data_IF_814892995368
#
_entry.id   IF_814892995368
#
_cell.length_a   1.000
_cell.length_b   1.000
_cell.length_c   1.000
_cell.angle_alpha   90.00
_cell.angle_beta   90.00
_cell.angle_gamma   90.00
#
_symmetry.space_group_name_H-M   'P 1'
#
loop_
_entity.id
_entity.type
_entity.pdbx_description
1 polymer ?
#
# COMPACT_ATOMS: atom_id res chain seq x y z
N UNK A 1 -19.95 22.76 71.00
CA UNK A 1 -19.09 23.27 69.92
C UNK A 1 -18.29 22.27 69.29
N UNK A 2 -17.76 20.92 70.50
CA UNK A 2 -16.96 19.89 69.97
C UNK A 2 -17.94 19.39 69.24
N UNK A 3 -18.75 18.31 69.12
CA UNK A 3 -19.97 17.72 68.97
C UNK A 3 -20.12 18.14 67.22
N UNK A 4 -20.47 19.24 66.89
CA UNK A 4 -20.30 19.79 65.42
C UNK A 4 -19.10 19.84 64.56
N UNK A 5 -18.25 19.64 65.21
CA UNK A 5 -16.60 19.34 64.44
C UNK A 5 -16.20 18.02 64.02
N UNK A 6 -16.92 17.65 65.01
CA UNK A 6 -16.63 15.66 64.77
C UNK A 6 -17.36 15.02 64.32
N UNK A 7 -18.89 15.84 63.37
CA UNK A 7 -19.62 15.16 63.08
C UNK A 7 -19.47 15.70 61.09
N UNK A 8 -18.93 17.20 61.13
CA UNK A 8 -17.82 17.43 60.00
C UNK A 8 -16.95 16.96 59.78
N UNK A 9 -15.83 16.45 60.63
CA UNK A 9 -14.95 15.86 60.25
C UNK A 9 -14.97 14.24 59.84
N UNK A 10 -16.24 13.78 59.88
CA UNK A 10 -16.67 12.19 59.53
C UNK A 10 -17.29 12.54 57.98
N UNK A 11 -17.79 13.64 57.79
CA UNK A 11 -18.79 13.71 56.90
C UNK A 11 -17.49 14.08 55.58
N UNK A 12 -16.99 14.68 55.84
CA UNK A 12 -15.71 14.85 54.83
C UNK A 12 -14.71 13.49 54.46
N UNK A 13 -14.53 12.68 55.74
CA UNK A 13 -13.80 11.56 55.24
C UNK A 13 -14.20 10.45 54.61
N UNK A 14 -16.07 10.71 54.49
CA UNK A 14 -16.50 9.74 54.22
C UNK A 14 -16.78 9.72 52.09
N UNK A 15 -16.86 11.63 51.91
CA UNK A 15 -16.53 11.95 50.83
C UNK A 15 -15.27 11.72 49.88
N UNK A 16 -13.80 11.38 50.80
CA UNK A 16 -12.75 11.02 49.81
C UNK A 16 -12.97 10.07 49.68
N UNK A 17 -13.70 8.74 49.75
CA UNK A 17 -13.74 7.05 49.84
C UNK A 17 -14.44 7.20 48.60
N UNK A 18 -15.24 7.78 48.13
CA UNK A 18 -16.58 7.50 47.10
C UNK A 18 -15.72 7.51 45.76
N UNK A 19 -14.15 8.20 45.58
CA UNK A 19 -13.34 9.17 44.36
C UNK A 19 -12.72 8.34 43.46
N UNK A 20 -12.49 6.86 44.01
CA UNK A 20 -11.72 6.45 43.50
C UNK A 20 -12.61 4.93 42.57
N UNK A 21 -13.26 4.99 42.59
CA UNK A 21 -13.80 4.03 41.61
C UNK A 21 -13.09 4.15 40.51
N UNK A 22 -12.20 3.51 40.10
CA UNK A 22 -11.40 3.42 38.73
C UNK A 22 -12.92 3.06 37.66
N UNK A 23 -12.38 3.53 36.61
CA UNK A 23 -13.42 3.26 35.33
C UNK A 23 -12.88 1.89 35.05
N UNK A 24 -13.68 0.87 34.51
CA UNK A 24 -13.20 -0.03 34.71
C UNK A 24 -12.46 0.05 32.88
N UNK A 25 -10.98 -0.98 33.31
CA UNK A 25 -10.54 -0.61 31.88
C UNK A 25 -10.91 -0.89 30.46
N UNK A 26 -10.69 -0.04 29.92
CA UNK A 26 -11.32 0.20 27.98
C UNK A 26 -10.48 -1.13 27.49
N UNK A 27 -11.63 -2.54 27.34
CA UNK A 27 -11.35 -3.06 26.48
C UNK A 27 -11.46 -3.03 25.48
N UNK A 28 -10.72 -3.06 24.79
CA UNK A 28 -10.34 -3.14 22.68
C UNK A 28 -11.02 -4.32 22.40
N UNK A 29 -11.64 -4.50 21.65
CA UNK A 29 -11.71 -5.76 21.29
C UNK A 29 -10.28 -6.29 20.57
N UNK A 30 -9.87 -7.44 19.92
CA UNK A 30 -8.80 -7.88 19.68
C UNK A 30 -9.15 -8.34 18.35
N UNK A 31 -9.72 -7.56 17.12
CA UNK A 31 -9.73 -8.01 15.87
C UNK A 31 -9.04 -7.37 14.74
N UNK A 32 -8.76 -8.12 13.52
CA UNK A 32 -7.97 -7.46 12.22
C UNK A 32 -7.97 -5.72 12.27
N UNK A 33 -9.56 -5.36 12.19
CA UNK A 33 -9.59 -4.53 12.02
C UNK A 33 -9.31 -3.08 12.85
N UNK A 34 -9.46 -3.85 14.14
CA UNK A 34 -8.21 -2.43 15.20
C UNK A 34 -6.74 -2.68 14.94
N UNK A 35 -6.37 -4.18 15.09
CA UNK A 35 -4.99 -4.19 14.73
C UNK A 35 -4.59 -3.32 13.84
N UNK A 36 -5.41 -3.16 12.23
CA UNK A 36 -5.14 -2.35 11.32
C UNK A 36 -5.44 -0.94 11.80
N UNK A 37 -6.05 -1.04 12.35
CA UNK A 37 -6.45 1.19 12.98
C UNK A 37 -5.33 1.59 12.67
N UNK A 38 -3.70 1.58 13.27
CA UNK A 38 -2.39 2.13 13.17
C UNK A 38 -1.87 2.15 11.72
N UNK A 39 -2.87 1.62 10.95
CA UNK A 39 -2.16 1.55 9.21
C UNK A 39 -3.17 3.07 8.85
N UNK A 40 -4.42 2.32 9.07
CA UNK A 40 -5.31 4.16 8.21
C UNK A 40 -4.93 5.38 8.76
N UNK A 41 -4.07 5.82 9.72
CA UNK A 41 -3.59 6.89 10.30
C UNK A 41 -2.94 7.66 8.88
N UNK A 42 -2.10 7.10 8.02
CA UNK A 42 -1.33 7.33 7.23
C UNK A 42 -1.86 6.82 5.65
N UNK A 43 -2.72 5.76 5.44
CA UNK A 43 -2.79 4.91 4.93
C UNK A 43 -4.41 5.51 4.28
N UNK A 44 -4.97 6.44 4.74
CA UNK A 44 -6.44 6.61 4.69
C UNK A 44 -7.44 5.72 5.41
N UNK A 45 -8.82 6.00 5.67
CA UNK A 45 -9.79 4.69 5.90
C UNK A 45 -9.59 3.82 5.07
N UNK A 46 -10.14 2.76 5.99
CA UNK A 46 -9.79 1.27 5.24
C UNK A 46 -8.24 0.70 4.33
N UNK A 47 -7.31 1.85 4.28
CA UNK A 47 -6.35 1.75 3.70
C UNK A 47 -6.72 2.20 1.86
N UNK A 48 -7.83 3.08 1.85
CA UNK A 48 -8.53 3.70 0.49
C UNK A 48 -6.95 4.61 -0.28
N UNK A 49 -6.35 4.90 0.65
CA UNK A 49 -5.16 6.02 0.17
C UNK A 49 -5.44 7.77 0.87
N UNK A 50 -4.59 8.11 0.78
CA UNK A 50 -5.18 9.95 1.41
C UNK A 50 -4.87 11.00 0.08
N UNK A 51 -5.55 11.78 -0.24
CA UNK A 51 -5.54 13.31 -0.87
C UNK A 51 -4.27 13.53 -1.16
N UNK A 52 -3.06 13.01 -0.40
CA UNK A 52 -1.90 13.66 -0.71
C UNK A 52 -0.71 13.25 -1.28
N UNK A 53 -1.18 12.08 -2.42
CA UNK A 53 -0.89 11.19 -2.89
C UNK A 53 0.56 10.39 -3.13
N UNK A 54 1.08 10.72 -1.76
CA UNK A 54 2.29 9.95 -1.08
C UNK A 54 2.18 8.68 -0.16
N UNK A 55 1.14 8.52 -0.08
CA UNK A 55 0.47 7.20 1.00
C UNK A 55 -0.57 6.22 0.08
N UNK A 56 0.04 5.16 -0.22
CA UNK A 56 -0.62 4.45 -1.94
C UNK A 56 -1.70 3.59 -0.86
N UNK A 57 -2.99 3.48 -1.66
CA UNK A 57 -4.05 2.64 -1.27
C UNK A 57 -3.55 1.28 -1.02
N UNK A 58 -4.16 0.22 0.35
CA UNK A 58 -3.80 -0.43 0.22
C UNK A 58 -5.00 -1.38 -0.20
N UNK A 59 -6.56 -1.10 -0.11
CA UNK A 59 -7.31 -2.20 -0.23
C UNK A 59 -7.53 -2.37 -1.76
N UNK A 60 -7.91 -3.73 -2.07
CA UNK A 60 -7.75 -4.41 -2.93
C UNK A 60 -6.64 -4.56 -4.09
N UNK A 61 -5.26 -4.95 -2.90
CA UNK A 61 -4.54 -5.28 -4.09
C UNK A 61 -4.03 -6.63 -3.72
N UNK A 62 -3.43 -7.33 -4.13
CA UNK A 62 -3.37 -8.63 -4.28
C UNK A 62 -2.54 -9.48 -2.87
N UNK A 63 -3.12 -10.22 -1.65
CA UNK A 63 -2.55 -10.56 -0.48
C UNK A 63 -1.02 -10.64 -0.76
N UNK A 64 -0.26 -11.90 -1.54
CA UNK A 64 0.68 -11.90 -1.41
C UNK A 64 1.73 -10.76 -1.73
N UNK A 65 1.34 -9.42 -2.81
CA UNK A 65 1.88 -8.45 -3.30
C UNK A 65 1.73 -7.64 -1.56
N UNK A 66 0.91 -7.46 -0.70
CA UNK A 66 0.78 -6.70 0.19
C UNK A 66 1.85 -7.34 1.49
N UNK A 67 1.51 -8.60 1.97
CA UNK A 67 2.64 -9.71 2.36
C UNK A 67 4.00 -9.43 2.13
N UNK A 68 4.72 -9.45 0.92
CA UNK A 68 5.90 -9.28 0.04
C UNK A 68 6.47 -7.77 0.72
N UNK A 69 5.13 -6.90 0.33
CA UNK A 69 5.83 -5.73 0.85
C UNK A 69 6.52 -5.48 2.03
N UNK A 70 5.14 -5.30 3.24
CA UNK A 70 5.56 -5.30 4.72
C UNK A 70 6.51 -6.05 4.85
N UNK A 71 7.12 -7.75 4.38
CA UNK A 71 8.51 -7.76 4.32
C UNK A 71 9.54 -7.50 4.09
N UNK A 72 9.30 -6.38 3.04
CA UNK A 72 10.54 -6.18 2.37
C UNK A 72 10.73 -5.01 3.23
N UNK A 73 9.11 -4.29 3.73
CA UNK A 73 10.21 -2.93 4.95
C UNK A 73 10.79 -3.75 5.90
N UNK A 74 10.33 -4.47 6.62
CA UNK A 74 10.76 -5.22 7.65
C UNK A 74 12.12 -5.65 7.71
N UNK A 75 12.76 -6.48 6.50
CA UNK A 75 13.72 -7.28 6.51
C UNK A 75 14.56 -6.01 4.85
N UNK A 76 14.59 -4.79 5.04
CA UNK A 76 15.18 -3.66 4.35
C UNK A 76 15.57 -3.99 3.33
N UNK A 77 14.84 -4.53 2.40
CA UNK A 77 14.54 -4.67 0.76
C UNK A 77 13.65 -3.36 0.34
N UNK A 78 12.77 -2.70 0.61
CA UNK A 78 12.10 -1.18 0.37
C UNK A 78 12.47 -0.65 2.02
N UNK A 79 13.22 0.73 1.70
CA UNK A 79 13.14 1.91 2.31
C UNK A 79 11.88 2.74 2.74
N UNK A 80 11.61 3.08 3.49
CA UNK A 80 10.69 4.55 4.30
C UNK A 80 10.84 4.16 5.97
N UNK A 81 11.39 5.63 6.16
CA UNK A 81 11.07 5.10 8.02
C UNK A 81 10.14 4.78 8.59
N UNK A 82 9.01 5.14 8.49
CA UNK A 82 7.64 5.37 8.85
C UNK A 82 7.48 3.50 8.42
N UNK A 83 7.12 2.67 7.67
CA UNK A 83 7.34 1.63 7.22
C UNK A 83 7.62 0.87 8.02
N UNK A 84 8.98 0.53 7.99
CA UNK A 84 10.12 0.52 8.50
C UNK A 84 9.88 -0.21 10.64
N UNK A 85 9.92 1.16 10.55
CA UNK A 85 9.50 1.32 12.03
C UNK A 85 8.01 1.12 12.20
N UNK A 86 6.72 0.49 11.60
CA UNK A 86 5.38 -0.05 11.62
C UNK A 86 5.62 -1.15 12.08
N UNK A 87 6.73 -1.72 10.96
CA UNK A 87 6.57 -3.75 10.61
C UNK A 87 7.84 -4.34 11.49
N UNK A 88 8.58 -3.70 11.83
CA UNK A 88 10.41 -4.20 12.05
C UNK A 88 9.91 -5.26 13.27
N UNK A 89 9.10 -5.14 13.97
CA UNK A 89 8.70 -6.15 15.08
C UNK A 89 7.76 -7.04 14.91
N UNK A 90 6.81 -7.16 13.99
CA UNK A 90 6.36 -7.56 13.86
C UNK A 90 6.17 -9.13 12.76
N UNK A 91 5.64 -10.77 13.50
CA UNK A 91 5.64 -11.80 12.66
C UNK A 91 5.25 -11.61 11.54
N UNK A 92 5.52 -12.82 10.80
CA UNK A 92 5.41 -13.16 9.09
C UNK A 92 3.76 -13.70 9.49
N UNK A 93 3.16 -13.90 10.45
CA UNK A 93 1.58 -14.87 10.88
C UNK A 93 0.97 -13.16 10.99
N UNK A 94 1.72 -12.47 11.62
CA UNK A 94 1.07 -10.60 11.62
C UNK A 94 0.36 -10.43 10.79
N UNK A 95 1.89 -10.54 10.00
CA UNK A 95 1.92 -9.63 8.46
C UNK A 95 0.78 -10.14 7.60
N UNK A 96 0.86 -11.43 7.76
CA UNK A 96 -0.30 -12.16 6.91
C UNK A 96 -1.73 -11.77 7.07
N UNK A 97 -2.06 -11.34 8.21
CA UNK A 97 -3.37 -11.45 8.85
C UNK A 97 -3.90 -9.63 7.88
N UNK A 98 -2.70 -8.46 8.19
CA UNK A 98 -3.20 -7.37 8.16
C UNK A 98 -2.82 -7.39 6.34
N UNK A 99 -2.29 -8.33 5.46
CA UNK A 99 -2.43 -8.17 3.85
C UNK A 99 -3.78 -8.70 3.71
N UNK A 100 -3.79 -10.22 4.42
CA UNK A 100 -5.19 -10.80 3.68
C UNK A 100 -6.92 -9.75 4.21
N UNK A 101 -6.89 -8.97 5.23
CA UNK A 101 -7.63 -8.05 5.62
C UNK A 101 -7.54 -6.52 4.74
N UNK A 102 -6.81 -6.39 4.14
CA UNK A 102 -6.70 -5.21 3.30
C UNK A 102 -7.04 -5.50 1.63
N UNK A 103 -6.40 -6.73 1.32
CA UNK A 103 -6.40 -7.64 0.15
C UNK A 103 -8.39 -7.97 0.08
N UNK A 104 -8.81 -7.88 1.58
CA UNK A 104 -10.03 -8.73 1.16
C UNK A 104 -11.27 -7.38 1.15
N UNK A 105 -10.77 -6.12 0.97
CA UNK A 105 -11.12 -4.57 1.17
C UNK A 105 -11.95 -4.33 0.00
N UNK A 106 -12.72 -4.25 -0.62
CA UNK A 106 -13.35 -3.84 -2.35
C UNK A 106 -14.00 -2.27 -1.43
N UNK A 107 -13.36 -1.07 -2.16
CA UNK A 107 -13.11 -0.18 -2.12
C UNK A 107 -13.21 0.79 -3.45
N UNK A 108 -14.52 1.61 -3.32
CA UNK A 108 -14.29 2.40 -4.42
C UNK A 108 -13.09 3.20 -4.87
N UNK A 109 -12.42 3.50 -6.04
CA UNK A 109 -11.32 4.63 -6.50
C UNK A 109 -11.15 5.40 -6.41
N UNK A 110 -10.54 6.61 -5.73
CA UNK A 110 -10.88 8.10 -6.28
C UNK A 110 -11.01 8.16 -7.84
N UNK A 111 -12.01 9.80 -8.15
CA UNK A 111 -11.83 10.29 -9.40
C UNK A 111 -10.60 10.36 -9.93
N UNK A 112 -10.14 9.77 -11.57
CA UNK A 112 -9.15 10.04 -11.98
C UNK A 112 -8.39 11.35 -11.97
N UNK A 113 -7.37 11.67 -12.47
CA UNK A 113 -7.06 13.32 -12.46
C UNK A 113 -7.64 13.78 -13.75
N UNK A 114 -8.38 14.96 -13.54
CA UNK A 114 -8.62 15.67 -15.04
C UNK A 114 -7.62 16.43 -15.88
N UNK A 115 -6.66 17.00 -15.27
CA UNK A 115 -5.41 17.32 -15.58
C UNK A 115 -4.05 16.95 -15.51
N UNK A 116 -3.17 17.18 -16.49
CA UNK A 116 -1.67 16.39 -16.56
C UNK A 116 -0.89 17.72 -17.13
N UNK A 117 -0.03 17.90 -16.69
CA UNK A 117 1.29 18.66 -16.96
C UNK A 117 1.70 17.84 -18.66
N UNK A 118 2.01 16.75 -18.79
CA UNK A 118 2.45 16.05 -19.67
C UNK A 118 2.41 16.20 -21.34
N UNK A 119 3.22 16.31 -22.03
CA UNK A 119 2.63 16.56 -23.26
C UNK A 119 2.05 15.40 -24.22
N UNK A 120 1.37 15.54 -24.89
CA UNK A 120 0.68 14.41 -26.24
C UNK A 120 1.53 13.23 -26.52
N UNK A 121 3.20 13.35 -26.56
CA UNK A 121 4.33 12.57 -27.06
C UNK A 121 4.65 12.20 -26.21
N UNK A 122 4.81 12.79 -24.58
CA UNK A 122 5.00 11.81 -23.59
C UNK A 122 3.95 10.74 -22.72
N UNK A 123 2.74 11.30 -23.39
CA UNK A 123 1.64 10.13 -23.30
C UNK A 123 1.52 9.22 -23.64
N UNK A 124 1.82 9.01 -25.39
CA UNK A 124 2.01 8.45 -26.41
C UNK A 124 2.85 7.58 -25.54
N UNK A 125 4.30 7.80 -25.83
CA UNK A 125 5.22 7.15 -25.23
C UNK A 125 5.20 6.60 -23.88
N UNK A 126 4.37 6.86 -22.94
CA UNK A 126 3.97 6.28 -21.57
C UNK A 126 3.02 4.78 -22.22
N UNK A 127 1.88 4.88 -23.21
CA UNK A 127 1.03 4.38 -24.07
C UNK A 127 1.71 3.11 -24.16
N UNK A 128 3.01 3.41 -25.02
CA UNK A 128 3.43 2.50 -25.77
C UNK A 128 4.48 1.38 -24.95
N UNK A 129 5.04 2.11 -24.13
CA UNK A 129 5.84 1.32 -22.85
C UNK A 129 4.57 0.69 -21.97
N UNK A 130 3.59 1.06 -22.01
CA UNK A 130 2.42 0.18 -21.09
C UNK A 130 1.90 -1.34 -21.81
N UNK A 131 2.11 -0.79 -23.01
CA UNK A 131 1.13 -2.04 -23.84
C UNK A 131 2.18 -2.72 -24.78
N UNK A 132 3.08 -2.34 -25.26
CA UNK A 132 4.75 -2.83 -26.50
C UNK A 132 5.14 -3.21 -25.61
N UNK A 133 5.79 -2.48 -24.90
CA UNK A 133 7.50 -2.32 -24.19
C UNK A 133 8.21 -1.74 -24.91
N UNK A 134 9.51 -2.07 -24.95
CA UNK A 134 10.43 -1.57 -25.86
C UNK A 134 11.64 -2.83 -26.12
N UNK A 135 11.00 -3.74 -27.21
CA UNK A 135 12.07 -5.18 -27.48
C UNK A 135 13.41 -4.81 -27.83
N UNK A 136 13.47 -3.27 -28.33
CA UNK A 136 15.09 -3.12 -28.63
C UNK A 136 15.98 -2.64 -27.31
N UNK A 137 15.28 -2.45 -26.15
CA UNK A 137 15.85 -2.49 -24.93
C UNK A 137 15.75 -3.46 -24.05
N UNK A 138 14.64 -4.93 -24.60
CA UNK A 138 14.48 -5.85 -24.04
C UNK A 138 13.69 -5.18 -22.78
N UNK A 139 12.55 -4.75 -22.49
CA UNK A 139 11.52 -3.89 -21.58
C UNK A 139 10.18 -5.00 -22.61
N UNK A 140 9.90 -5.28 -21.00
CA UNK A 140 8.90 -6.16 -21.51
C UNK A 140 7.00 -4.97 -21.51
N UNK A 141 6.02 -5.16 -21.93
CA UNK A 141 5.09 -4.53 -21.80
C UNK A 141 4.27 -4.66 -20.40
N UNK A 142 4.21 -3.58 -19.76
CA UNK A 142 3.90 -3.72 -18.07
C UNK A 142 2.25 -4.39 -18.40
N UNK A 143 1.59 -4.21 -19.13
CA UNK A 143 0.68 -5.35 -19.12
C UNK A 143 0.50 -6.75 -19.25
N UNK A 144 1.73 -6.99 -19.51
CA UNK A 144 2.55 -8.59 -20.00
C UNK A 144 2.51 -9.07 -18.64
N UNK A 145 2.42 -8.32 -17.26
CA UNK A 145 2.85 -8.93 -16.31
C UNK A 145 1.86 -7.80 -15.21
N UNK A 146 1.53 -7.23 -15.30
CA UNK A 146 0.10 -6.70 -14.66
C UNK A 146 -1.18 -6.88 -14.98
N UNK A 147 -1.46 -7.55 -16.24
CA UNK A 147 -2.62 -7.53 -16.94
C UNK A 147 -2.55 -6.78 -17.65
N UNK A 148 -3.56 -6.91 -18.53
CA UNK A 148 -4.41 -5.89 -19.75
C UNK A 148 -4.84 -5.17 -19.42
N UNK A 149 -6.08 -5.12 -18.02
CA UNK A 149 -6.63 -4.17 -17.26
C UNK A 149 -5.74 -3.50 -16.73
N UNK A 150 -4.42 -3.87 -16.33
CA UNK A 150 -3.60 -3.09 -15.27
C UNK A 150 -4.15 -3.27 -13.73
N UNK A 151 -5.28 -4.18 -13.98
CA UNK A 151 -5.74 -4.24 -12.25
C UNK A 151 -4.62 -5.17 -11.14
N UNK A 152 -3.61 -6.05 -11.81
CA UNK A 152 -2.84 -6.73 -11.19
C UNK A 152 -2.92 -8.32 -11.49
N UNK A 153 -2.28 -9.30 -10.99
CA UNK A 153 -2.64 -10.95 -10.85
C UNK A 153 -2.02 -11.43 -9.53
N UNK A 154 -2.97 -12.19 -9.34
CA UNK A 154 -2.87 -12.78 -8.19
C UNK A 154 -1.84 -14.12 -8.57
N UNK A 155 -0.92 -14.67 -7.36
CA UNK A 155 -1.20 -13.56 -5.78
C UNK A 155 0.08 -12.92 -5.57
N UNK A 156 0.72 -11.79 -6.47
CA UNK A 156 1.49 -11.14 -6.19
C UNK A 156 1.93 -10.06 -6.86
N UNK A 157 1.24 -9.61 -8.23
CA UNK A 157 1.57 -8.54 -9.27
C UNK A 157 0.33 -7.46 -8.89
N UNK A 158 0.20 -6.58 -8.39
CA UNK A 158 -0.10 -5.34 -7.97
C UNK A 158 -0.51 -4.58 -9.44
N UNK A 159 -2.16 -3.92 -9.33
CA UNK A 159 -2.41 -3.35 -10.02
C UNK A 159 -1.82 -1.79 -10.21
N UNK A 160 -1.74 -1.72 -11.82
CA UNK A 160 -0.67 -0.27 -11.72
C UNK A 160 -2.04 1.77 -11.83
N UNK A 161 -3.43 1.13 -11.75
CA UNK A 161 -4.27 2.41 -11.79
C UNK A 161 -4.87 2.73 -10.71
N UNK A 162 -5.67 3.91 -10.86
CA UNK A 162 -5.73 4.44 -9.35
C UNK A 162 -4.82 5.22 -8.28
N UNK A 163 -3.46 4.72 -8.74
CA UNK A 163 -2.45 5.27 -8.26
C UNK A 163 -1.82 6.83 -8.53
N UNK A 164 -1.37 7.58 -7.41
CA UNK A 164 -1.02 9.19 -7.58
C UNK A 164 0.18 8.96 -8.59
N UNK A 165 0.42 10.06 -9.67
CA UNK A 165 1.59 9.50 -10.37
C UNK A 165 3.07 9.86 -9.30
N UNK A 166 2.84 10.71 -8.50
CA UNK A 166 4.35 10.70 -7.57
C UNK A 166 4.56 9.81 -6.79
N UNK A 167 3.89 8.52 -6.35
CA UNK A 167 3.81 7.58 -5.72
C UNK A 167 4.32 6.64 -6.96
N UNK A 168 3.81 6.32 -7.88
CA UNK A 168 4.07 5.81 -9.29
C UNK A 168 5.84 5.87 -9.90
N UNK A 169 5.79 7.72 -9.85
CA UNK A 169 7.57 7.68 -9.92
C UNK A 169 8.55 7.00 -9.28
N UNK A 170 8.22 7.47 -7.85
CA UNK A 170 8.80 7.12 -6.91
C UNK A 170 9.14 5.61 -6.82
N UNK A 171 8.33 4.23 -6.76
CA UNK A 171 8.45 3.17 -6.79
C UNK A 171 9.36 2.81 -7.98
N UNK A 172 9.02 3.35 -9.81
CA UNK A 172 9.91 3.35 -10.54
C UNK A 172 11.68 3.61 -10.12
N UNK A 173 11.54 5.05 -9.86
CA UNK A 173 13.14 6.00 -9.56
C UNK A 173 13.76 4.81 -8.19
N UNK A 174 12.92 4.00 -7.30
CA UNK A 174 13.53 3.26 -6.22
C UNK A 174 14.13 2.25 -7.50
N UNK A 175 14.13 1.65 -8.26
CA UNK A 175 14.61 0.30 -8.58
C UNK A 175 15.54 0.73 -9.49
N UNK A 176 15.50 2.19 -10.38
CA UNK A 176 16.65 2.37 -10.60
C UNK A 176 17.94 2.64 -10.53
N UNK A 177 17.52 3.47 -8.63
CA UNK A 177 18.46 3.78 -7.98
C UNK A 177 19.10 2.76 -6.96
N UNK A 178 18.35 1.84 -7.31
CA UNK A 178 19.01 0.24 -6.59
C UNK A 178 18.20 0.27 -4.47
N UNK A 179 17.39 1.22 -4.63
CA UNK A 179 16.73 1.83 -3.46
C UNK A 179 15.78 0.59 -2.60
N UNK A 180 15.12 -0.36 -3.68
CA UNK A 180 14.20 -0.37 -3.72
C UNK A 180 14.23 -1.97 -4.04
N UNK A 181 14.57 -3.33 -3.52
CA UNK A 181 14.12 -4.84 -3.94
C UNK A 181 13.50 -5.72 -3.73
N UNK A 182 12.83 -6.73 -4.29
CA UNK A 182 12.36 -7.72 -4.15
C UNK A 182 12.64 -9.01 -3.86
N UNK A 183 12.36 -10.11 -3.44
CA UNK A 183 12.76 -11.64 -3.42
C UNK A 183 13.21 -11.92 -4.68
N UNK A 184 14.48 -12.42 -4.83
CA UNK A 184 14.99 -12.86 -5.77
C UNK A 184 13.97 -14.59 -6.69
N UNK A 185 14.03 -14.20 -8.01
CA UNK A 185 14.39 -13.00 -9.05
C UNK A 185 13.42 -11.98 -8.83
N UNK A 186 13.95 -11.03 -8.41
CA UNK A 186 13.30 -9.56 -8.55
C UNK A 186 13.15 -9.13 -10.04
N UNK A 187 11.76 -9.38 -10.27
CA UNK A 187 11.33 -9.07 -11.99
C UNK A 187 11.33 -7.41 -12.21
N UNK A 188 11.05 -6.54 -11.35
CA UNK A 188 10.64 -5.21 -11.46
C UNK A 188 12.33 -4.33 -11.54
N UNK A 189 13.13 -4.92 -10.95
CA UNK A 189 14.46 -4.54 -10.52
C UNK A 189 15.05 -5.38 -12.22
N UNK A 190 15.04 -5.48 -13.00
CA UNK A 190 15.52 -6.48 -14.18
C UNK A 190 14.69 -5.31 -15.30
N UNK A 191 13.23 -4.75 -14.67
CA UNK A 191 12.68 -3.41 -15.64
C UNK A 191 13.04 -2.21 -15.13
N UNK A 192 13.07 -1.95 -14.27
CA UNK A 192 13.47 -0.42 -13.63
C UNK A 192 14.57 -0.16 -13.90
N UNK A 193 15.31 -0.81 -13.77
CA UNK A 193 16.79 -0.47 -14.63
C UNK A 193 17.13 0.14 -16.05
N UNK A 194 16.12 -0.76 -17.01
CA UNK A 194 16.33 -0.57 -17.94
C UNK A 194 15.31 0.84 -18.63
N UNK A 195 14.65 1.06 -17.67
CA UNK A 195 13.74 2.87 -17.82
C UNK A 195 14.86 3.67 -17.83
N UNK A 196 14.73 4.66 -18.71
CA UNK A 196 15.39 6.35 -17.99
C UNK A 196 14.30 6.80 -17.45
N UNK A 197 14.61 7.96 -17.03
CA UNK A 197 13.52 8.48 -16.13
C UNK A 197 12.76 9.59 -17.10
N UNK A 198 13.20 9.79 -18.44
CA UNK A 198 12.13 10.01 -19.11
C UNK A 198 11.08 9.28 -19.60
N UNK A 199 10.99 7.74 -19.35
CA UNK A 199 10.37 6.99 -19.66
C UNK A 199 9.66 6.89 -18.10
N UNK A 200 9.92 6.84 -17.18
CA UNK A 200 9.14 6.98 -15.86
C UNK A 200 8.52 7.70 -15.93
N UNK A 201 8.93 9.45 -16.02
CA UNK A 201 7.75 10.18 -16.59
C UNK A 201 6.66 10.01 -17.34
N UNK A 202 6.71 9.37 -18.78
CA UNK A 202 6.18 8.85 -19.43
C UNK A 202 4.99 8.19 -18.90
N UNK A 203 5.65 6.86 -18.64
CA UNK A 203 4.70 5.71 -17.97
C UNK A 203 3.42 6.08 -16.78
N UNK A 204 4.53 6.45 -15.76
CA UNK A 204 3.87 6.96 -14.43
C UNK A 204 2.76 8.43 -15.01
N UNK A 205 2.88 9.45 -16.10
CA UNK A 205 1.74 10.25 -16.22
C UNK A 205 0.40 9.53 -16.64
N UNK A 206 1.23 8.64 -17.78
CA UNK A 206 -0.20 7.81 -18.30
C UNK A 206 -0.86 6.78 -17.71
N UNK A 207 -0.34 6.57 -16.79
CA UNK A 207 -1.08 5.42 -16.13
C UNK A 207 -1.69 6.44 -15.42
N UNK A 208 -1.57 7.25 -14.14
CA UNK A 208 -2.27 8.32 -13.38
C UNK A 208 -3.27 8.95 -13.78
N UNK A 209 -3.84 8.95 -15.41
CA UNK A 209 -4.24 9.17 -16.16
C UNK A 209 -5.75 8.40 -16.85
N UNK A 210 -5.57 7.15 -16.27
CA UNK A 210 -6.26 6.01 -17.18
C UNK A 210 -7.46 6.18 -16.15
N UNK A 211 -8.99 5.51 -16.78
CA UNK A 211 -9.94 5.36 -15.27
C UNK A 211 -9.68 3.85 -15.10
N UNK A 212 -10.26 3.99 -13.63
CA UNK A 212 -10.26 2.63 -13.16
C UNK A 212 -11.22 1.83 -13.23
N UNK A 213 -11.17 0.30 -14.26
CA UNK A 213 -12.08 -0.34 -14.79
C UNK A 213 -13.39 0.04 -13.33
N UNK A 214 -14.60 -0.70 -13.79
CA UNK A 214 -15.60 -1.17 -12.78
C UNK A 214 -15.01 -2.64 -11.72
N UNK A 215 -14.69 -3.42 -12.77
CA UNK A 215 -13.82 -4.73 -12.13
C UNK A 215 -12.61 -4.38 -12.03
N UNK A 216 -12.12 -3.88 -10.69
CA UNK A 216 -10.72 -3.30 -10.20
C UNK A 216 -10.11 -4.43 -9.65
N UNK A 217 -10.69 -5.75 -9.69
CA UNK A 217 -10.12 -6.87 -9.21
C UNK A 217 -8.74 -7.37 -9.57
N UNK A 218 -7.82 -7.74 -8.67
CA UNK A 218 -6.57 -8.53 -9.77
C UNK A 218 -7.05 -10.16 -10.49
N UNK A 219 -6.47 -10.44 -11.86
CA UNK A 219 -7.22 -11.25 -12.17
C UNK A 219 -6.63 -12.42 -11.63
N UNK A 220 -7.66 -13.71 -11.69
CA UNK A 220 -6.65 -14.75 -10.57
C UNK A 220 -5.27 -15.01 -11.05
N UNK A 221 -4.87 -15.39 -13.05
CA UNK A 221 -4.01 -15.89 -14.10
C UNK A 221 -3.87 -15.14 -15.09
N UNK A 222 -2.65 -14.94 -15.85
CA UNK A 222 -2.08 -14.30 -17.06
C UNK A 222 -2.71 -15.29 -17.71
N UNK A 223 -2.74 -15.12 -19.42
CA UNK A 223 -3.11 -16.00 -20.51
C UNK A 223 -1.90 -16.91 -20.69
N UNK A 224 -0.87 -16.14 -20.50
CA UNK A 224 0.27 -17.02 -20.64
C UNK A 224 1.37 -17.06 -19.95
N UNK A 225 2.70 -17.29 -19.55
CA UNK A 225 3.43 -17.09 -19.30
C UNK A 225 4.77 -15.77 -18.98
N UNK A 226 4.97 -15.62 -17.93
CA UNK A 226 5.73 -14.34 -17.40
C UNK A 226 6.65 -13.98 -18.55
N UNK A 227 7.17 -12.77 -19.26
CA UNK A 227 8.26 -12.85 -20.21
C UNK A 227 9.83 -12.57 -19.34
N UNK A 228 9.25 -12.54 -18.06
CA UNK A 228 10.55 -12.49 -17.44
C UNK A 228 10.15 -13.42 -15.88
N UNK A 229 11.43 -14.33 -15.62
CA UNK A 229 10.83 -14.88 -14.16
C UNK A 229 11.15 -13.55 -12.77
N UNK A 230 9.96 -14.09 -12.20
CA UNK A 230 9.17 -13.08 -10.95
C UNK A 230 9.12 -13.87 -9.66
N UNK A 231 9.50 -13.78 -8.33
CA UNK A 231 9.41 -14.14 -7.59
C UNK A 231 8.06 -13.91 -6.59
N UNK A 232 6.88 -12.87 -7.27
CA UNK A 232 5.85 -12.31 -7.21
C UNK A 232 4.98 -13.60 -7.15
N UNK A 233 4.85 -14.34 -8.24
CA UNK A 233 4.47 -15.42 -8.32
C UNK A 233 4.55 -16.87 -7.71
N UNK A 234 5.16 -16.82 -6.65
CA UNK A 234 5.85 -17.68 -5.85
C UNK A 234 4.93 -17.55 -4.67
N UNK A 235 4.01 -18.74 -3.82
CA UNK A 235 3.20 -18.62 -3.10
C UNK A 235 3.90 -19.09 -1.93
#
# INVERSE_FOLDING_TARGET
MKITRLLQSLLLAAWSLAASAAAPPMQVPDTIAQRAAACIACHGREGASTDGGYFPRLSGKPEGYLFNQLRSFRDGRRFNADMTHMVQHLSDAYLRELAAYFAGLDLPYPPTPANTDATPEMLARGQALTFQGDAARGIPACAQCHGQALTGVQPGIPGLLGLPRLYLSSQLGAWLTNDRHALAPDCMAKVGKKLTTADINAVTSWLALQPVPADSHPVAALPGPLPIRCSAMNR
#
